data_IF_677977831896
#
_entry.id   IF_677977831896
#
_cell.length_a   1.000
_cell.length_b   1.000
_cell.length_c   1.000
_cell.angle_alpha   90.00
_cell.angle_beta   90.00
_cell.angle_gamma   90.00
#
_symmetry.space_group_name_H-M   'P 1'
#
loop_
_entity.id
_entity.type
_entity.pdbx_description
1 polymer ?
#
# COMPACT_ATOMS: atom_id res chain seq x y z
N UNK A 1 8.15 -13.29 -32.30
CA UNK A 1 8.85 -13.73 -31.19
C UNK A 1 8.42 -13.51 -29.84
N UNK A 2 8.40 -14.40 -28.97
CA UNK A 2 7.61 -14.24 -28.11
C UNK A 2 8.26 -12.70 -26.95
N UNK A 3 7.98 -11.80 -26.38
CA UNK A 3 8.75 -10.65 -25.63
C UNK A 3 9.37 -11.12 -24.84
N UNK A 4 10.29 -11.11 -24.39
CA UNK A 4 11.06 -10.77 -23.10
C UNK A 4 11.03 -9.97 -22.06
N UNK A 5 10.29 -10.59 -20.90
CA UNK A 5 9.63 -9.55 -20.22
C UNK A 5 10.68 -9.72 -19.10
N UNK A 6 10.81 -8.23 -18.15
CA UNK A 6 11.22 -8.23 -16.78
C UNK A 6 10.15 -7.49 -15.86
N UNK A 7 10.16 -8.24 -14.79
CA UNK A 7 9.39 -7.39 -14.03
C UNK A 7 10.49 -7.03 -12.61
N UNK A 8 10.70 -5.59 -12.00
CA UNK A 8 11.53 -5.00 -11.09
C UNK A 8 10.58 -5.06 -9.97
N UNK A 9 10.80 -5.53 -8.79
CA UNK A 9 10.18 -5.05 -7.62
C UNK A 9 10.93 -5.10 -6.63
N UNK A 10 10.99 -4.14 -5.46
CA UNK A 10 11.77 -3.38 -4.42
C UNK A 10 12.44 -4.54 -3.62
N UNK A 11 12.03 -5.43 -2.79
CA UNK A 11 12.30 -6.36 -1.97
C UNK A 11 11.06 -7.26 -2.23
N UNK A 12 11.41 -8.77 -2.07
CA UNK A 12 10.75 -9.99 -1.54
C UNK A 12 10.75 -10.25 -0.23
N UNK A 13 10.00 -9.75 0.67
CA UNK A 13 10.46 -10.20 2.15
C UNK A 13 9.20 -10.14 3.35
N UNK A 14 7.91 -10.60 2.51
CA UNK A 14 6.91 -11.29 2.72
C UNK A 14 6.10 -10.44 1.64
N UNK A 15 4.78 -11.17 2.10
CA UNK A 15 3.21 -10.60 1.06
C UNK A 15 2.71 -9.85 1.26
N UNK A 16 2.36 -8.83 1.03
CA UNK A 16 1.58 -7.74 0.95
C UNK A 16 0.76 -7.35 0.15
N UNK A 17 0.20 -6.23 0.01
CA UNK A 17 -0.51 -5.08 -1.30
C UNK A 17 0.56 -5.14 -2.49
N UNK A 18 1.88 -4.85 -2.31
CA UNK A 18 2.60 -4.70 -3.51
C UNK A 18 2.80 -6.15 -4.10
N UNK A 19 3.01 -7.35 -3.05
CA UNK A 19 3.54 -8.67 -3.89
C UNK A 19 2.33 -9.12 -4.39
N UNK A 20 0.95 -9.21 -3.79
CA UNK A 20 -0.62 -9.18 -4.39
C UNK A 20 -0.57 -8.55 -5.81
N UNK A 21 -0.11 -7.44 -6.19
CA UNK A 21 0.06 -6.98 -7.42
C UNK A 21 0.95 -7.40 -8.69
N UNK A 22 1.95 -7.63 -7.55
CA UNK A 22 3.44 -8.44 -8.44
C UNK A 22 3.29 -10.09 -9.47
N UNK A 23 1.85 -10.76 -8.31
CA UNK A 23 1.43 -11.98 -8.78
C UNK A 23 0.61 -11.81 -9.44
N UNK A 24 -0.33 -10.92 -9.95
CA UNK A 24 -1.34 -10.38 -10.93
C UNK A 24 -0.66 -9.77 -12.41
N UNK A 25 0.43 -9.18 -12.11
CA UNK A 25 1.30 -8.77 -13.39
C UNK A 25 1.90 -10.33 -13.85
N UNK A 26 2.59 -10.89 -13.18
CA UNK A 26 3.30 -12.59 -13.72
C UNK A 26 1.79 -12.95 -13.90
N UNK A 27 0.63 -13.18 -13.55
CA UNK A 27 -0.26 -14.01 -14.29
C UNK A 27 -0.62 -13.11 -15.79
N UNK A 28 -0.53 -12.17 -16.02
CA UNK A 28 -0.57 -11.32 -17.30
C UNK A 28 0.61 -11.90 -18.24
N UNK A 29 1.50 -12.04 -17.56
CA UNK A 29 3.32 -12.10 -17.77
C UNK A 29 3.97 -13.18 -17.30
N UNK A 30 3.60 -14.30 -17.71
CA UNK A 30 3.70 -15.31 -17.02
C UNK A 30 5.39 -16.37 -17.42
N UNK A 31 5.63 -15.68 -18.65
CA UNK A 31 7.14 -15.99 -18.78
C UNK A 31 8.22 -15.05 -18.35
N UNK A 32 7.72 -13.82 -17.80
CA UNK A 32 8.94 -12.82 -16.57
C UNK A 32 9.51 -13.41 -16.16
N UNK A 33 11.09 -12.85 -15.75
CA UNK A 33 12.34 -13.12 -15.46
C UNK A 33 11.60 -11.45 -14.04
N UNK A 34 12.14 -11.90 -12.62
CA UNK A 34 12.13 -11.00 -11.32
C UNK A 34 13.37 -10.98 -11.38
N UNK A 35 13.32 -9.45 -11.34
CA UNK A 35 14.97 -8.76 -10.33
C UNK A 35 14.08 -7.95 -9.19
N UNK A 36 14.96 -7.94 -8.15
CA UNK A 36 14.82 -8.02 -6.73
C UNK A 36 15.92 -6.92 -6.01
N UNK A 37 16.12 -6.60 -5.07
CA UNK A 37 16.91 -6.36 -4.66
C UNK A 37 17.06 -7.35 -2.86
N UNK A 38 15.68 -7.51 -2.49
CA UNK A 38 16.24 -8.87 -1.43
C UNK A 38 15.00 -9.85 -1.66
N UNK A 39 15.30 -11.07 -1.14
CA UNK A 39 14.68 -12.35 -1.28
C UNK A 39 14.73 -13.05 0.18
N UNK A 40 13.34 -13.38 0.78
CA UNK A 40 13.22 -14.07 2.08
C UNK A 40 12.08 -15.20 1.53
N UNK A 41 12.49 -16.10 0.48
CA UNK A 41 11.74 -17.19 0.14
C UNK A 41 10.72 -17.81 1.13
N UNK A 42 11.13 -18.09 2.81
CA UNK A 42 10.05 -18.55 3.48
C UNK A 42 8.73 -17.68 3.20
N UNK A 43 8.81 -16.26 3.38
CA UNK A 43 7.40 -15.56 3.12
C UNK A 43 6.74 -14.98 1.75
N UNK A 44 7.38 -15.55 0.84
CA UNK A 44 6.94 -15.65 -0.62
C UNK A 44 5.88 -16.81 -0.94
N UNK A 45 4.93 -16.12 -1.82
CA UNK A 45 4.08 -17.34 -2.27
C UNK A 45 5.37 -17.96 -3.51
N UNK A 46 4.32 -19.56 -3.59
CA UNK A 46 4.52 -20.12 -4.37
C UNK A 46 4.71 -19.49 -6.14
N UNK A 47 3.60 -19.25 -6.19
CA UNK A 47 3.47 -18.32 -7.54
C UNK A 47 4.30 -17.59 -7.87
N UNK A 48 5.08 -16.38 -7.06
CA UNK A 48 5.88 -15.99 -7.12
C UNK A 48 7.21 -16.80 -7.56
N UNK A 49 7.74 -17.39 -6.69
CA UNK A 49 8.74 -18.78 -6.50
C UNK A 49 8.80 -19.47 -7.96
N UNK A 50 8.05 -19.65 -8.59
CA UNK A 50 7.80 -20.30 -10.19
C UNK A 50 8.55 -19.68 -10.77
N UNK A 51 9.21 -18.38 -10.95
CA UNK A 51 9.63 -17.82 -11.87
C UNK A 51 11.70 -17.27 -11.41
N UNK A 52 11.98 -17.00 -12.42
CA UNK A 52 13.53 -16.71 -12.59
C UNK A 52 13.51 -15.48 -11.53
N UNK A 53 14.26 -15.95 -10.33
CA UNK A 53 14.21 -14.47 -9.57
C UNK A 53 16.14 -14.51 -9.60
N UNK A 54 16.27 -13.03 -10.11
CA UNK A 54 17.38 -12.48 -10.09
C UNK A 54 17.57 -11.72 -8.48
N UNK A 55 18.63 -11.89 -8.05
CA UNK A 55 18.29 -11.05 -6.48
C UNK A 55 19.94 -10.16 -6.34
N UNK A 56 19.52 -9.40 -5.96
CA UNK A 56 21.02 -8.31 -5.94
C UNK A 56 22.28 -9.01 -5.04
N UNK A 57 23.52 -8.72 -5.04
CA UNK A 57 24.54 -8.82 -4.37
C UNK A 57 24.42 -8.73 -2.71
N UNK A 58 23.66 -7.57 -2.25
CA UNK A 58 23.14 -6.90 -0.73
C UNK A 58 22.86 -8.53 -0.52
N UNK A 59 22.00 -9.15 -1.08
CA UNK A 59 21.30 -10.16 -0.31
C UNK A 59 22.20 -11.05 0.30
N UNK A 60 23.04 -11.45 -0.21
CA UNK A 60 23.84 -12.16 0.79
C UNK A 60 23.96 -12.06 1.78
N UNK A 61 24.27 -10.70 2.21
CA UNK A 61 24.64 -10.11 3.87
C UNK A 61 23.34 -10.15 4.38
N UNK A 62 23.42 -11.24 5.52
CA UNK A 62 22.45 -11.24 6.32
C UNK A 62 22.45 -9.91 7.12
N UNK A 63 23.34 -9.59 7.66
CA UNK A 63 22.95 -8.08 8.02
C UNK A 63 22.41 -6.94 7.65
N UNK A 64 22.66 -6.48 6.42
CA UNK A 64 21.85 -5.83 5.40
C UNK A 64 20.32 -6.04 4.96
N UNK A 65 20.26 -7.66 4.93
CA UNK A 65 18.81 -8.15 4.25
C UNK A 65 17.79 -7.63 5.81
N UNK A 66 18.32 -8.03 7.11
CA UNK A 66 17.13 -8.13 8.32
C UNK A 66 17.72 -6.44 8.51
N UNK A 67 18.24 -5.52 8.51
CA UNK A 67 18.26 -4.13 8.88
C UNK A 67 18.60 -3.18 7.24
N UNK A 68 17.88 -3.83 5.99
CA UNK A 68 17.81 -2.95 5.43
C UNK A 68 17.79 -1.47 5.00
N UNK A 69 16.33 -1.26 5.75
CA UNK A 69 15.75 0.09 5.75
C UNK A 69 17.30 1.08 6.36
N UNK A 70 18.83 0.73 6.74
CA UNK A 70 19.42 1.65 7.04
C UNK A 70 20.56 1.47 5.86
N UNK A 71 20.09 0.59 5.03
CA UNK A 71 20.73 0.75 3.82
C UNK A 71 20.40 1.45 2.31
N UNK A 72 19.01 1.89 2.67
CA UNK A 72 18.78 2.93 1.71
C UNK A 72 20.00 3.36 0.57
N UNK A 73 20.52 4.31 1.14
CA UNK A 73 21.88 5.06 0.17
C UNK A 73 22.49 4.16 -0.59
N UNK A 74 22.27 2.74 -0.20
CA UNK A 74 22.89 2.17 -1.27
C UNK A 74 22.03 1.78 -2.34
N UNK A 75 20.59 1.47 -2.42
CA UNK A 75 19.60 1.17 -3.01
C UNK A 75 20.32 1.67 -4.69
N UNK A 76 20.11 2.98 -4.96
CA UNK A 76 20.17 3.77 -6.20
C UNK A 76 21.18 2.79 -6.71
N UNK A 77 22.45 2.67 -6.71
CA UNK A 77 23.10 1.86 -7.57
C UNK A 77 23.10 0.31 -7.69
N UNK A 78 22.67 0.11 -6.48
CA UNK A 78 22.18 -1.51 -6.32
C UNK A 78 21.18 -1.82 -7.73
N UNK A 79 20.57 -0.94 -7.42
CA UNK A 79 19.09 -1.13 -8.31
C UNK A 79 19.68 -0.84 -10.02
N UNK A 80 20.33 0.11 -10.69
CA UNK A 80 21.06 0.43 -11.51
C UNK A 80 22.06 -0.39 -12.02
N UNK A 81 22.54 -1.60 -11.22
CA UNK A 81 23.45 -2.61 -11.34
C UNK A 81 22.79 -3.81 -12.13
N UNK A 82 21.46 -4.12 -12.12
CA UNK A 82 21.21 -5.58 -12.89
C UNK A 82 21.31 -5.39 -14.18
N UNK A 83 21.24 -6.30 -14.76
CA UNK A 83 21.67 -6.76 -16.34
C UNK A 83 20.15 -6.86 -17.14
N UNK A 84 20.06 -5.33 -17.78
CA UNK A 84 18.66 -6.37 -18.41
C UNK A 84 18.68 -6.36 -19.57
N UNK A 85 19.74 -6.43 -20.59
CA UNK A 85 20.44 -6.47 -22.32
C UNK A 85 19.21 -7.38 -22.16
N UNK A 86 18.66 -7.62 -23.61
CA UNK A 86 18.01 -7.82 -24.55
C UNK A 86 16.68 -8.01 -24.05
N UNK A 87 15.76 -7.39 -23.13
CA UNK A 87 13.95 -7.30 -22.38
C UNK A 87 13.84 -6.46 -23.40
N UNK A 88 12.83 -6.82 -23.72
CA UNK A 88 11.78 -6.24 -24.83
C UNK A 88 10.55 -5.06 -24.01
N UNK A 89 10.75 -5.74 -22.82
CA UNK A 89 9.63 -4.81 -21.77
C UNK A 89 10.20 -4.79 -20.63
N UNK A 90 10.36 -3.84 -19.86
CA UNK A 90 10.67 -3.76 -18.78
C UNK A 90 9.37 -3.07 -17.82
N UNK A 91 8.68 -3.60 -16.45
CA UNK A 91 7.61 -3.54 -15.56
C UNK A 91 8.53 -3.08 -14.12
N UNK A 92 8.29 -1.84 -13.75
CA UNK A 92 8.87 -1.96 -12.31
C UNK A 92 7.57 -1.51 -11.23
N UNK A 93 7.65 -2.42 -10.38
CA UNK A 93 6.33 -2.69 -9.35
C UNK A 93 7.03 -1.95 -8.14
N UNK A 94 6.49 -0.53 -7.79
CA UNK A 94 7.67 0.33 -7.00
C UNK A 94 7.14 1.51 -6.46
N UNK A 95 7.73 0.83 -4.80
CA UNK A 95 7.67 1.75 -3.69
C UNK A 95 8.75 2.84 -2.87
N UNK A 96 9.64 2.09 -3.78
CA UNK A 96 11.23 3.27 -3.31
C UNK A 96 11.98 2.88 -4.64
N UNK A 97 12.58 2.17 -4.96
CA UNK A 97 14.10 2.42 -6.12
C UNK A 97 13.66 1.37 -7.33
N UNK A 98 12.89 0.27 -7.54
CA UNK A 98 12.34 -0.30 -8.49
C UNK A 98 12.85 0.49 -9.90
N UNK A 99 11.63 1.81 -9.79
CA UNK A 99 11.68 2.71 -10.84
C UNK A 99 12.88 2.92 -11.51
N UNK A 100 14.22 2.99 -10.53
CA UNK A 100 15.57 3.56 -11.24
C UNK A 100 16.02 2.37 -11.85
N UNK A 101 15.27 1.31 -12.18
CA UNK A 101 16.47 0.57 -13.44
C UNK A 101 16.86 0.84 -14.59
N UNK A 102 17.51 0.15 -14.94
CA UNK A 102 18.42 1.04 -16.44
C UNK A 102 17.87 0.12 -17.69
N UNK A 103 16.97 0.30 -18.63
CA UNK A 103 16.47 -0.84 -19.32
C UNK A 103 17.41 -0.47 -20.60
N UNK A 104 17.32 -1.41 -21.71
CA UNK A 104 17.76 -1.47 -23.03
C UNK A 104 17.58 -0.43 -23.73
N UNK A 105 18.22 0.23 -24.94
CA UNK A 105 17.74 1.66 -25.44
C UNK A 105 16.24 1.38 -26.10
N UNK A 106 16.04 0.10 -26.46
CA UNK A 106 14.60 -0.23 -27.23
C UNK A 106 13.67 -0.68 -26.50
N UNK A 107 14.11 -1.04 -25.52
CA UNK A 107 13.03 -1.39 -24.42
C UNK A 107 12.33 -0.81 -23.74
N UNK A 108 10.80 -1.32 -23.83
CA UNK A 108 9.81 -0.27 -22.97
C UNK A 108 9.20 -0.26 -21.84
N UNK A 109 9.83 0.34 -20.97
CA UNK A 109 10.07 0.76 -19.62
C UNK A 109 8.20 1.61 -18.75
N UNK A 110 7.34 0.19 -18.43
CA UNK A 110 6.17 0.59 -17.70
C UNK A 110 6.63 0.64 -15.92
N UNK A 111 6.35 1.99 -14.92
CA UNK A 111 6.52 1.79 -14.43
C UNK A 111 5.29 1.55 -12.91
N UNK A 112 4.84 0.92 -12.36
CA UNK A 112 3.36 0.57 -11.61
C UNK A 112 4.45 1.42 -10.43
N UNK A 113 3.77 2.37 -9.99
CA UNK A 113 3.48 3.10 -8.58
C UNK A 113 2.71 3.27 -7.42
N UNK A 114 3.31 2.45 -6.48
CA UNK A 114 2.33 1.86 -5.32
C UNK A 114 2.58 3.19 -4.37
N UNK A 115 3.40 4.19 -4.25
CA UNK A 115 3.88 5.37 -3.64
C UNK A 115 4.91 5.82 -4.41
N UNK A 116 5.60 7.07 -4.73
CA UNK A 116 6.16 7.95 -4.36
C UNK A 116 7.34 7.71 -3.48
N UNK A 117 8.57 7.64 -3.09
CA UNK A 117 9.28 7.46 -1.51
C UNK A 117 9.09 8.30 -0.96
N UNK A 118 7.76 8.03 -0.10
CA UNK A 118 7.13 9.49 1.31
C UNK A 118 8.09 9.62 2.06
N UNK A 119 9.49 9.04 2.75
CA UNK A 119 10.16 9.59 3.54
C UNK A 119 11.30 10.37 3.00
N UNK A 120 11.04 10.67 1.56
CA UNK A 120 12.28 11.57 1.56
C UNK A 120 11.38 12.67 0.50
N UNK A 121 9.76 12.94 0.28
CA UNK A 121 9.05 13.14 0.22
C UNK A 121 8.16 14.33 1.39
N UNK A 122 7.26 13.78 0.81
CA UNK A 122 6.05 14.34 2.08
C UNK A 122 5.80 13.95 3.50
N UNK A 123 6.37 12.70 3.92
CA UNK A 123 6.56 12.23 5.27
C UNK A 123 8.31 13.10 5.92
N UNK A 124 8.39 13.29 5.18
CA UNK A 124 10.04 13.22 5.36
C UNK A 124 10.36 13.95 7.28
N UNK A 125 9.46 14.86 7.68
CA UNK A 125 9.45 15.13 8.56
C UNK A 125 8.60 14.20 9.80
N UNK A 126 7.69 13.39 9.23
CA UNK A 126 7.03 12.26 10.23
C UNK A 126 8.31 11.15 10.79
N UNK A 127 9.33 10.59 9.68
CA UNK A 127 10.06 10.06 9.84
C UNK A 127 11.38 10.26 10.68
N UNK A 128 11.45 11.64 10.44
CA UNK A 128 12.95 12.05 11.03
C UNK A 128 12.62 13.32 11.69
N UNK A 129 11.97 14.07 11.23
CA UNK A 129 11.54 15.24 12.53
C UNK A 129 12.17 15.12 13.78
N UNK A 130 12.18 13.67 14.53
CA UNK A 130 12.56 14.15 15.99
C UNK A 130 13.81 13.72 16.05
N UNK A 131 14.96 13.45 14.74
CA UNK A 131 16.16 13.01 15.00
C UNK A 131 17.47 14.72 15.15
N UNK A 132 18.03 14.56 15.90
CA UNK A 132 19.19 15.75 16.38
C UNK A 132 20.50 15.53 15.74
N UNK A 133 21.55 16.70 15.98
CA UNK A 133 22.56 16.86 16.20
C UNK A 133 22.96 16.30 14.85
N UNK A 134 24.38 15.74 14.48
CA UNK A 134 24.85 15.07 13.36
C UNK A 134 25.02 14.06 12.78
N UNK A 135 23.81 13.09 13.12
CA UNK A 135 22.85 12.39 12.79
C UNK A 135 21.57 12.56 11.51
N UNK A 136 21.14 14.39 12.50
CA UNK A 136 19.90 14.84 11.45
C UNK A 136 20.77 15.61 10.11
N UNK A 137 22.08 16.17 10.21
CA UNK A 137 23.04 16.27 9.20
C UNK A 137 23.22 15.32 8.40
N UNK A 138 23.90 14.41 8.64
CA UNK A 138 23.94 12.87 7.58
C UNK A 138 22.66 12.83 7.15
N UNK A 139 21.29 12.53 7.95
CA UNK A 139 20.41 12.02 6.81
C UNK A 139 19.85 12.99 5.86
N UNK A 140 19.68 14.35 6.31
CA UNK A 140 19.31 15.49 5.15
C UNK A 140 20.17 15.73 4.00
N UNK A 141 21.28 15.22 4.26
CA UNK A 141 22.33 15.24 3.00
C UNK A 141 21.74 13.81 2.26
N UNK A 142 21.65 12.81 2.60
CA UNK A 142 21.20 11.23 1.65
C UNK A 142 20.57 11.27 1.55
N UNK A 143 19.30 12.38 2.25
CA UNK A 143 18.04 12.34 1.68
C UNK A 143 17.66 13.63 0.40
N UNK A 144 18.62 14.65 0.44
CA UNK A 144 18.46 15.60 -0.60
C UNK A 144 19.46 14.71 -1.78
N UNK A 145 20.42 14.10 -1.17
CA UNK A 145 20.82 13.17 -3.00
C UNK A 145 19.72 12.20 -3.61
N UNK A 146 19.19 11.69 -2.83
CA UNK A 146 17.88 10.47 -3.13
C UNK A 146 16.78 11.30 -3.92
N UNK A 147 16.26 12.46 -3.64
CA UNK A 147 15.49 13.36 -4.04
C UNK A 147 16.30 13.82 -5.48
N UNK A 148 17.08 13.70 -5.59
CA UNK A 148 18.05 14.25 -7.13
C UNK A 148 18.12 13.25 -7.83
N UNK A 149 18.29 11.79 -7.17
CA UNK A 149 18.16 10.54 -8.22
C UNK A 149 17.01 10.09 -8.69
N UNK A 150 15.96 9.95 -7.48
CA UNK A 150 14.84 10.19 -7.82
C UNK A 150 13.79 10.79 -8.94
N UNK A 151 14.00 11.84 -9.04
CA UNK A 151 13.45 12.94 -9.95
C UNK A 151 14.32 11.95 -11.34
N UNK A 152 15.75 11.68 -11.30
CA UNK A 152 16.30 11.53 -12.59
C UNK A 152 16.21 9.99 -13.11
N UNK A 153 15.82 9.38 -11.95
CA UNK A 153 15.04 8.03 -12.22
C UNK A 153 13.75 7.68 -12.58
N UNK A 154 13.10 9.08 -12.69
CA UNK A 154 11.99 8.81 -13.31
C UNK A 154 11.74 9.50 -14.48
N UNK A 155 12.90 10.19 -15.08
CA UNK A 155 12.98 10.53 -16.46
C UNK A 155 13.41 9.40 -17.40
N UNK A 156 13.77 7.86 -16.66
CA UNK A 156 13.81 7.22 -17.77
C UNK A 156 12.44 5.79 -17.81
N UNK A 157 11.57 6.52 -17.14
CA UNK A 157 10.36 5.92 -17.07
C UNK A 157 9.43 6.03 -18.79
N UNK A 158 9.21 5.47 -19.42
CA UNK A 158 8.06 5.94 -20.55
C UNK A 158 6.96 5.93 -19.82
N UNK A 159 6.27 4.81 -19.26
CA UNK A 159 4.53 5.47 -19.24
C UNK A 159 4.88 5.12 -17.16
N UNK A 160 4.22 5.86 -16.54
CA UNK A 160 3.31 5.73 -15.42
C UNK A 160 2.31 5.01 -15.19
N UNK A 161 1.96 3.93 -14.39
CA UNK A 161 0.82 3.66 -13.53
C UNK A 161 0.57 4.06 -12.24
N UNK A 162 -0.63 4.95 -11.83
CA UNK A 162 -0.34 5.05 -10.39
C UNK A 162 -1.51 4.23 -10.00
N UNK A 163 -0.86 3.69 -8.49
CA UNK A 163 -2.44 2.63 -7.38
C UNK A 163 -3.56 4.10 -7.45
N UNK A 164 -3.70 5.03 -7.49
CA UNK A 164 -4.45 5.65 -7.01
C UNK A 164 -5.10 7.03 -7.36
N UNK A 165 -5.66 8.18 -7.34
CA UNK A 165 -5.47 9.21 -8.18
C UNK A 165 -4.79 10.13 -7.35
N UNK A 166 -4.51 9.75 -5.61
CA UNK A 166 -3.92 10.69 -4.76
C UNK A 166 -2.24 10.35 -5.33
N UNK A 167 -1.74 8.97 -5.53
CA UNK A 167 -0.49 8.63 -6.18
C UNK A 167 -0.26 9.01 -7.36
N UNK A 168 -0.87 9.51 -8.34
CA UNK A 168 -1.04 10.00 -9.51
C UNK A 168 -0.50 11.57 -9.24
N UNK A 169 -1.55 12.67 -8.28
CA UNK A 169 -1.41 13.45 -7.95
C UNK A 169 0.46 14.04 -7.47
N UNK A 170 0.67 12.75 -6.75
CA UNK A 170 2.17 12.84 -6.55
C UNK A 170 3.00 12.58 -7.03
N UNK A 171 2.90 11.60 -8.19
CA UNK A 171 3.87 11.67 -9.42
C UNK A 171 4.00 12.64 -10.14
N UNK A 172 3.01 13.52 -10.31
CA UNK A 172 2.94 14.78 -11.16
C UNK A 172 3.49 15.58 -10.17
N UNK A 173 3.39 15.83 -8.85
CA UNK A 173 4.05 16.44 -8.18
C UNK A 173 5.64 16.40 -8.01
N UNK A 174 6.43 15.54 -8.01
CA UNK A 174 7.74 15.22 -7.74
C UNK A 174 8.23 14.64 -8.80
N UNK A 175 7.62 14.37 -9.91
CA UNK A 175 8.40 13.75 -11.34
C UNK A 175 7.83 14.84 -12.32
N UNK A 176 6.68 15.76 -12.25
CA UNK A 176 6.27 16.35 -13.65
C UNK A 176 6.12 15.42 -14.92
N UNK A 177 5.50 14.26 -14.36
CA UNK A 177 4.87 13.08 -15.27
C UNK A 177 4.04 12.47 -14.67
N UNK A 178 3.08 12.45 -16.03
CA UNK A 178 1.58 12.03 -15.94
C UNK A 178 1.60 10.48 -15.85
N UNK A 179 0.41 9.75 -15.99
CA UNK A 179 0.21 8.41 -14.97
C UNK A 179 -1.15 7.92 -15.45
N UNK A 180 -1.36 6.85 -15.73
CA UNK A 180 -2.84 6.30 -15.76
C UNK A 180 -2.87 6.05 -14.64
N UNK A 181 -4.59 5.82 -14.19
CA UNK A 181 -4.37 4.94 -12.54
C UNK A 181 -4.98 3.35 -12.41
N UNK A 182 -4.63 2.60 -12.43
CA UNK A 182 -5.35 1.23 -12.23
C UNK A 182 -5.06 0.75 -10.91
N UNK A 183 -6.10 0.65 -10.43
CA UNK A 183 -6.26 0.19 -8.79
C UNK A 183 -5.78 -0.99 -8.46
N UNK A 184 -5.03 -1.23 -7.44
CA UNK A 184 -4.19 -2.40 -6.96
C UNK A 184 -5.45 -3.49 -6.82
N UNK A 185 -5.50 -4.75 -6.27
CA UNK A 185 -6.14 -5.73 -6.69
C UNK A 185 -6.35 -6.30 -4.42
N UNK A 186 -7.70 -6.08 -4.50
CA UNK A 186 -8.03 -6.71 -3.13
C UNK A 186 -8.94 -8.43 -3.39
N UNK A 187 -8.54 -9.25 -2.73
CA UNK A 187 -9.23 -10.43 -2.43
C UNK A 187 -10.44 -11.20 -2.30
N UNK A 188 -11.56 -10.57 -3.27
CA UNK A 188 -12.75 -9.59 -3.66
C UNK A 188 -13.47 -11.37 -2.80
N UNK A 189 -12.97 -12.03 -3.67
CA UNK A 189 -13.62 -13.83 -3.68
C UNK A 189 -13.66 -14.45 -2.30
N UNK A 190 -12.53 -13.94 -1.50
CA UNK A 190 -12.19 -14.64 -0.27
C UNK A 190 -12.96 -13.53 0.94
N UNK A 191 -13.12 -12.38 0.54
CA UNK A 191 -14.02 -11.05 1.68
C UNK A 191 -15.18 -11.42 0.93
N UNK A 192 -15.86 -11.73 1.85
CA UNK A 192 -17.41 -11.96 1.13
C UNK A 192 -18.41 -11.84 2.40
N UNK A 193 -19.24 -11.24 2.25
CA UNK A 193 -20.35 -10.76 2.89
C UNK A 193 -20.84 -11.64 3.90
N UNK A 194 -21.55 -11.68 5.22
CA UNK A 194 -22.44 -13.03 5.47
C UNK A 194 -23.68 -12.21 5.87
N UNK A 195 -24.85 -13.26 6.22
CA UNK A 195 -25.83 -13.10 6.34
C UNK A 195 -26.58 -13.26 8.06
N UNK A 196 -25.71 -12.30 8.79
CA UNK A 196 -25.66 -12.29 10.05
C UNK A 196 -25.49 -11.08 10.42
N UNK A 197 -25.97 -10.59 11.61
CA UNK A 197 -26.61 -9.47 12.47
C UNK A 197 -25.07 -8.81 12.46
N UNK A 198 -24.57 -7.66 12.18
CA UNK A 198 -23.60 -6.59 12.66
C UNK A 198 -23.21 -6.83 14.27
N UNK A 199 -22.45 -6.63 15.01
CA UNK A 199 -21.91 -6.58 16.58
C UNK A 199 -21.25 -5.50 16.80
N UNK A 200 -21.92 -4.90 17.86
CA UNK A 200 -21.54 -3.36 18.04
C UNK A 200 -20.01 -3.11 18.76
N UNK A 201 -19.61 -3.20 17.43
CA UNK A 201 -17.67 -2.83 17.65
C UNK A 201 -17.46 -1.76 16.41
N UNK A 202 -16.48 -1.01 16.16
CA UNK A 202 -15.80 -0.51 15.09
C UNK A 202 -14.46 -1.30 14.56
N UNK A 203 -14.20 -1.26 13.72
CA UNK A 203 -12.67 -2.24 13.38
C UNK A 203 -11.56 -1.20 12.66
N UNK A 204 -10.34 -1.38 13.11
CA UNK A 204 -9.33 -0.99 12.20
C UNK A 204 -8.36 -1.70 12.07
N UNK A 205 -7.42 -2.36 10.60
CA UNK A 205 -6.62 -2.86 10.52
C UNK A 205 -5.58 -1.79 9.91
N UNK A 206 -4.37 -2.13 10.65
CA UNK A 206 -3.41 -0.91 10.08
C UNK A 206 -2.10 -1.46 10.57
N UNK A 207 -0.85 -1.01 10.18
CA UNK A 207 0.87 -0.92 11.14
C UNK A 207 0.50 -0.23 11.75
N UNK A 208 0.85 -0.09 13.36
CA UNK A 208 0.61 0.99 14.46
C UNK A 208 2.45 1.84 14.22
N UNK A 209 1.97 2.45 13.19
CA UNK A 209 2.95 3.95 13.04
C UNK A 209 2.24 5.19 12.93
N UNK A 210 3.27 6.19 13.48
CA UNK A 210 2.20 7.26 13.69
C UNK A 210 2.15 8.04 12.60
N UNK A 211 1.76 7.86 11.44
CA UNK A 211 1.01 8.61 10.05
C UNK A 211 0.12 7.82 10.03
N UNK A 212 -0.53 7.03 11.15
CA UNK A 212 -1.57 6.35 10.59
C UNK A 212 -2.64 6.95 11.77
N UNK A 213 -2.20 7.70 12.70
CA UNK A 213 -3.29 8.47 13.48
C UNK A 213 -4.15 7.55 14.14
N UNK A 214 -4.08 6.54 14.63
CA UNK A 214 -4.07 5.07 15.79
C UNK A 214 -4.58 5.74 16.79
N UNK A 215 -3.77 6.74 17.32
CA UNK A 215 -4.00 7.60 19.15
C UNK A 215 -5.18 8.26 18.75
N UNK A 216 -5.13 9.41 17.74
CA UNK A 216 -6.73 9.87 17.57
C UNK A 216 -7.98 9.06 17.37
N UNK A 217 -7.87 7.75 17.12
CA UNK A 217 -8.85 7.41 16.56
C UNK A 217 -9.23 6.71 18.61
N UNK A 218 -8.23 6.15 19.11
CA UNK A 218 -8.21 5.92 20.53
C UNK A 218 -8.78 7.00 21.33
N UNK A 219 -8.03 7.96 20.91
CA UNK A 219 -8.97 9.05 21.86
C UNK A 219 -10.35 9.31 21.82
N UNK A 220 -10.64 9.26 20.17
CA UNK A 220 -12.60 9.41 19.82
C UNK A 220 -13.03 8.88 20.96
N UNK A 221 -12.06 7.30 20.69
CA UNK A 221 -13.40 6.17 20.95
C UNK A 221 -13.34 5.76 22.73
N UNK A 222 -12.47 6.45 23.39
CA UNK A 222 -12.03 6.86 24.75
C UNK A 222 -13.38 7.41 25.42
N UNK A 223 -13.46 8.56 24.22
CA UNK A 223 -14.84 9.60 24.82
C UNK A 223 -16.07 9.68 24.14
N UNK A 224 -16.52 8.56 23.17
CA UNK A 224 -17.81 8.10 22.69
C UNK A 224 -18.39 7.02 23.39
N UNK A 225 -17.34 5.91 24.06
CA UNK A 225 -17.66 5.13 24.28
C UNK A 225 -18.04 3.86 24.15
N UNK A 226 -17.78 3.88 22.49
CA UNK A 226 -18.11 3.28 21.17
C UNK A 226 -16.93 1.80 21.46
N UNK A 227 -16.83 0.36 20.91
CA UNK A 227 -15.95 -0.41 21.36
C UNK A 227 -15.26 -0.48 20.23
N UNK A 228 -14.16 -0.29 20.13
CA UNK A 228 -13.06 -0.31 18.83
C UNK A 228 -12.00 -1.70 18.90
N UNK A 229 -12.13 -2.40 17.52
CA UNK A 229 -10.90 -3.28 17.76
C UNK A 229 -9.84 -3.07 16.80
N UNK A 230 -8.81 -3.20 17.07
CA UNK A 230 -7.04 -2.66 16.38
C UNK A 230 -6.53 -3.63 16.11
N UNK A 231 -7.03 -4.55 14.99
CA UNK A 231 -5.85 -4.83 14.02
C UNK A 231 -4.82 -4.33 13.55
N UNK A 232 -3.58 -5.32 14.36
CA UNK A 232 -1.98 -4.88 13.63
C UNK A 232 -0.72 -4.70 14.62
N UNK A 233 0.24 -4.72 14.04
CA UNK A 233 1.74 -4.52 14.97
C UNK A 233 2.57 -3.11 14.28
N UNK A 234 3.24 -2.75 15.27
CA UNK A 234 4.06 -1.67 14.94
C UNK A 234 4.88 -0.80 16.30
N UNK A 235 5.73 -0.34 15.87
CA UNK A 235 6.65 0.70 17.00
C UNK A 235 5.62 1.54 18.31
N UNK A 236 4.74 1.98 18.07
CA UNK A 236 3.84 2.25 18.03
C UNK A 236 2.62 1.78 19.51
N UNK A 237 2.73 0.56 19.52
CA UNK A 237 1.93 -0.57 20.30
C UNK A 237 1.79 0.01 21.50
N UNK A 238 2.96 -0.02 22.16
CA UNK A 238 3.04 -0.19 23.74
C UNK A 238 2.76 1.44 23.77
N UNK A 239 2.55 2.64 22.73
CA UNK A 239 2.20 3.94 23.41
C UNK A 239 1.11 4.12 23.40
N UNK A 240 0.22 3.72 22.07
CA UNK A 240 -1.56 3.31 21.53
C UNK A 240 -2.05 2.69 22.99
N UNK A 241 -1.10 1.56 23.75
CA UNK A 241 -1.68 0.71 24.91
C UNK A 241 -2.32 1.64 25.79
N UNK A 242 -0.93 2.32 26.32
CA UNK A 242 -1.52 3.36 27.60
C UNK A 242 -2.57 4.19 27.56
N UNK A 243 -3.00 4.82 26.74
CA UNK A 243 -3.91 5.89 26.12
C UNK A 243 -5.13 5.09 26.12
N UNK A 244 -5.24 3.76 25.94
CA UNK A 244 -6.33 2.67 25.34
C UNK A 244 -7.28 2.69 26.42
N UNK A 245 -8.76 3.06 26.34
CA UNK A 245 -9.56 3.06 27.52
C UNK A 245 -10.20 1.16 27.70
N UNK A 246 -11.40 0.74 28.53
CA UNK A 246 -11.19 -0.25 28.40
C UNK A 246 -12.21 -0.85 27.33
N UNK A 247 -12.79 -0.21 26.66
CA UNK A 247 -13.99 -0.33 25.20
C UNK A 247 -12.51 -0.26 23.74
N UNK A 248 -11.46 -0.36 24.51
CA UNK A 248 -10.49 -0.66 23.16
C UNK A 248 -9.76 -1.95 22.99
N UNK A 249 -9.55 -2.85 22.01
CA UNK A 249 -9.32 -3.97 22.21
C UNK A 249 -8.03 -4.64 21.07
N UNK A 250 -7.27 -4.37 21.07
CA UNK A 250 -5.82 -4.86 20.06
C UNK A 250 -5.75 -6.63 20.20
N UNK A 251 -5.92 -6.86 18.66
CA UNK A 251 -5.45 -7.95 18.10
C UNK A 251 -4.08 -7.95 17.00
N UNK A 252 -3.72 -9.25 16.84
CA UNK A 252 -2.80 -9.36 16.21
C UNK A 252 -2.60 -10.92 16.32
N UNK A 253 -1.49 -10.99 14.75
CA UNK A 253 -1.11 -12.65 14.00
C UNK A 253 -3.17 -13.39 13.91
N UNK A 254 -3.54 -12.71 13.77
CA UNK A 254 -5.05 -13.20 13.19
C UNK A 254 -4.71 -13.65 11.94
N UNK A 255 -5.49 -15.07 11.59
CA UNK A 255 -5.47 -15.57 10.35
C UNK A 255 -6.41 -14.94 9.50
N UNK A 256 -6.48 -14.91 8.30
CA UNK A 256 -7.38 -14.55 7.20
C UNK A 256 -8.87 -14.99 7.33
N UNK A 257 -9.16 -15.71 7.87
CA UNK A 257 -10.15 -15.95 8.31
C UNK A 257 -11.33 -15.10 9.56
N UNK A 258 -10.04 -15.23 10.59
CA UNK A 258 -10.64 -14.64 11.33
C UNK A 258 -10.33 -12.93 11.20
N UNK A 259 -9.59 -12.56 10.36
CA UNK A 259 -9.79 -11.23 9.86
C UNK A 259 -10.93 -10.63 9.38
N UNK A 260 -11.41 -11.60 8.06
CA UNK A 260 -12.37 -11.72 7.71
C UNK A 260 -13.90 -11.44 8.77
N UNK A 261 -13.52 -12.70 8.93
CA UNK A 261 -15.44 -12.73 10.32
C UNK A 261 -14.53 -11.11 11.13
N UNK A 262 -14.17 -10.75 11.54
CA UNK A 262 -13.86 -8.56 11.78
C UNK A 262 -14.04 -7.78 10.83
N UNK A 263 -14.03 -8.24 9.40
CA UNK A 263 -15.17 -7.25 8.89
C UNK A 263 -16.53 -7.67 8.60
N UNK A 264 -16.69 -8.66 8.25
CA UNK A 264 -18.20 -8.82 8.13
C UNK A 264 -19.11 -8.87 9.26
N UNK A 265 -18.51 -8.64 10.77
CA UNK A 265 -19.30 -8.20 11.86
C UNK A 265 -19.29 -6.92 12.49
N UNK A 266 -18.27 -6.10 11.62
CA UNK A 266 -18.22 -4.53 12.48
C UNK A 266 -19.20 -3.60 11.73
N UNK A 267 -19.67 -2.50 12.65
CA UNK A 267 -20.52 -1.95 12.35
C UNK A 267 -19.71 -0.50 11.24
N UNK A 268 -18.68 -0.61 11.19
CA UNK A 268 -18.26 0.01 10.34
C UNK A 268 -16.47 -0.15 10.46
N UNK A 269 -15.84 -0.28 9.28
CA UNK A 269 -13.95 0.05 9.11
C UNK A 269 -13.94 1.39 9.63
N UNK A 270 -13.14 1.99 10.21
CA UNK A 270 -12.86 3.32 10.71
C UNK A 270 -10.86 3.47 11.05
N UNK A 271 -10.87 4.94 9.62
CA UNK A 271 -9.81 5.01 9.69
C UNK A 271 -9.46 6.38 9.44
N UNK A 272 -8.56 7.13 10.35
CA UNK A 272 -8.02 8.37 10.67
C UNK A 272 -6.80 8.99 9.74
N UNK A 273 -6.10 8.24 9.58
CA UNK A 273 -4.94 8.62 8.82
C UNK A 273 -5.16 8.82 7.22
N UNK A 274 -3.95 8.65 6.33
CA UNK A 274 -4.02 8.92 4.77
C UNK A 274 -3.18 7.56 4.25
N UNK A 275 -4.04 6.60 3.37
CA UNK A 275 -3.18 5.85 2.59
C UNK A 275 -3.10 6.44 1.28
N UNK A 276 -2.12 5.78 0.56
CA UNK A 276 -2.29 5.55 -0.95
C UNK A 276 -3.25 4.73 -1.58
N UNK A 277 -3.41 4.28 -1.30
CA UNK A 277 -4.87 3.68 -1.86
C UNK A 277 -5.77 3.22 -0.85
N UNK A 278 -5.61 2.13 -0.15
CA UNK A 278 -6.04 1.17 1.13
C UNK A 278 -6.93 0.40 0.92
N UNK A 279 -5.87 -0.83 0.80
CA UNK A 279 -6.73 -2.73 0.39
C UNK A 279 -7.77 -2.62 1.59
N UNK A 280 -7.31 -2.62 2.84
CA UNK A 280 -8.21 -2.35 3.85
C UNK A 280 -9.94 -1.91 3.43
N UNK A 281 -9.45 -0.86 3.04
CA UNK A 281 -10.86 -0.09 2.98
C UNK A 281 -11.80 -1.15 1.97
N UNK A 282 -11.32 -1.70 0.81
CA UNK A 282 -12.03 -2.72 0.01
C UNK A 282 -12.32 -3.86 0.46
N UNK A 283 -11.56 -4.55 1.54
CA UNK A 283 -11.51 -5.62 1.81
C UNK A 283 -12.85 -5.32 2.84
N UNK A 284 -13.00 -4.53 3.69
CA UNK A 284 -14.14 -4.16 4.67
C UNK A 284 -15.11 -3.84 3.47
N UNK A 285 -15.25 -3.17 2.49
CA UNK A 285 -16.86 -3.00 1.85
C UNK A 285 -16.92 -4.27 0.67
N UNK A 286 -15.81 -5.29 0.76
CA UNK A 286 -15.92 -6.70 -0.01
C UNK A 286 -17.12 -7.96 1.21
N UNK A 287 -16.72 -7.43 2.40
CA UNK A 287 -17.51 -8.04 3.22
C UNK A 287 -19.05 -7.30 4.02
N UNK A 288 -19.31 -6.24 2.92
CA UNK A 288 -20.44 -5.78 2.99
C UNK A 288 -20.69 -4.51 3.81
N UNK A 289 -19.18 -4.04 4.76
CA UNK A 289 -18.96 -3.19 5.71
C UNK A 289 -18.93 -1.94 5.07
N UNK A 290 -19.65 -0.93 5.54
CA UNK A 290 -18.97 0.51 5.57
C UNK A 290 -17.84 1.37 5.76
N UNK A 291 -17.14 2.06 4.80
CA UNK A 291 -16.01 2.90 5.99
C UNK A 291 -16.35 3.43 5.87
N UNK A 292 -15.75 4.23 7.11
CA UNK A 292 -15.61 6.17 8.30
C UNK A 292 -14.05 5.91 7.84
N UNK A 293 -14.07 7.08 7.11
CA UNK A 293 -12.55 7.59 7.43
C UNK A 293 -12.32 9.21 7.07
N UNK A 294 -11.36 9.58 7.07
CA UNK A 294 -10.63 10.70 6.77
C UNK A 294 -10.78 11.05 5.42
N UNK A 295 -11.44 12.14 5.08
CA UNK A 295 -11.55 12.83 3.53
C UNK A 295 -10.73 12.95 2.57
N UNK A 296 -9.52 12.23 2.62
CA UNK A 296 -8.13 12.07 1.88
C UNK A 296 -7.39 11.14 1.88
N UNK A 297 -6.81 11.09 0.57
CA UNK A 297 -5.86 9.73 0.17
C UNK A 297 -6.54 8.57 -1.11
N UNK A 298 -6.12 7.91 -0.93
CA UNK A 298 -6.89 6.64 -1.41
C UNK A 298 -7.94 6.57 -1.52
N UNK A 299 -8.35 6.57 0.17
CA UNK A 299 -10.40 6.32 -0.16
C UNK A 299 -11.50 7.47 -0.83
N UNK A 300 -10.54 8.41 -1.06
CA UNK A 300 -11.51 9.17 -2.44
C UNK A 300 -11.93 8.19 -3.42
N UNK A 301 -11.45 7.17 -4.11
CA UNK A 301 -11.25 6.23 -5.07
C UNK A 301 -12.29 5.53 -5.11
N UNK A 302 -12.90 4.76 -3.39
CA UNK A 302 -12.91 3.71 -3.03
C UNK A 302 -14.57 4.21 -2.43
N UNK A 303 -14.37 5.56 -1.87
CA UNK A 303 -16.05 5.47 -0.83
C UNK A 303 -16.99 6.61 -1.42
N UNK A 304 -17.94 6.34 -1.80
CA UNK A 304 -18.71 7.08 -1.90
C UNK A 304 -20.21 7.10 -0.86
N UNK A 305 -21.02 8.16 -0.81
CA UNK A 305 -21.86 8.62 -0.04
C UNK A 305 -23.00 6.91 0.14
N UNK A 306 -23.05 5.41 -0.80
CA UNK A 306 -23.86 4.67 -0.53
C UNK A 306 -22.73 3.50 0.36
N UNK A 307 -21.52 3.95 0.67
CA UNK A 307 -20.46 2.98 0.49
C UNK A 307 -20.35 3.32 2.13
N UNK A 308 -20.27 4.48 2.44
CA UNK A 308 -19.52 4.95 3.40
C UNK A 308 -19.66 6.22 4.17
N UNK A 309 -19.00 6.86 5.08
CA UNK A 309 -19.17 8.01 5.32
C UNK A 309 -17.63 8.71 5.39
N UNK A 310 -17.33 10.17 4.78
CA UNK A 310 -16.16 10.82 5.03
C UNK A 310 -16.16 12.04 5.87
N UNK A 311 -15.39 11.90 6.88
CA UNK A 311 -15.06 13.50 7.90
C UNK A 311 -14.10 13.97 7.22
N UNK A 312 -14.12 15.95 6.79
CA UNK A 312 -13.36 16.54 6.30
C UNK A 312 -12.23 17.13 7.62
N UNK A 313 -11.90 16.66 8.48
CA UNK A 313 -10.94 17.30 9.41
C UNK A 313 -10.50 15.84 10.39
N UNK A 314 -9.32 15.68 10.51
CA UNK A 314 -8.62 14.98 11.59
C UNK A 314 -8.12 14.73 12.77
N UNK A 315 -10.10 15.70 13.05
CA UNK A 315 -9.53 16.34 15.21
C UNK A 315 -10.37 15.08 16.00
N UNK A 316 -10.09 15.09 16.76
CA UNK A 316 -10.84 13.86 17.70
C UNK A 316 -12.78 14.40 17.71
N UNK A 317 -12.86 15.52 17.56
CA UNK A 317 -14.11 16.25 17.55
C UNK A 317 -15.17 15.50 16.28
N UNK A 318 -14.23 15.61 15.21
CA UNK A 318 -15.03 15.51 13.61
C UNK A 318 -14.94 13.69 13.76
N UNK A 319 -14.20 12.60 14.29
CA UNK A 319 -14.32 11.70 14.74
C UNK A 319 -15.55 11.39 15.30
N UNK A 320 -15.85 11.62 16.65
CA UNK A 320 -16.83 11.54 17.19
C UNK A 320 -18.12 11.74 16.10
N UNK A 321 -18.34 12.75 15.92
CA UNK A 321 -19.69 12.94 14.78
C UNK A 321 -19.72 11.82 13.64
N UNK A 322 -18.23 11.84 12.99
CA UNK A 322 -18.61 10.80 12.17
C UNK A 322 -18.81 9.62 12.66
N UNK A 323 -18.52 9.04 13.61
CA UNK A 323 -18.87 7.98 14.34
C UNK A 323 -20.85 7.80 14.70
N UNK A 324 -21.35 9.34 15.38
CA UNK A 324 -22.11 9.26 15.66
C UNK A 324 -23.70 9.60 14.32
N UNK A 325 -23.26 9.60 12.90
CA UNK A 325 -23.46 10.19 12.10
C UNK A 325 -23.53 8.31 11.52
N UNK A 326 -22.73 7.46 11.19
CA UNK A 326 -22.57 6.88 10.47
C UNK A 326 -23.26 5.41 11.20
N UNK A 327 -24.03 5.90 12.38
CA UNK A 327 -24.51 4.82 13.24
C UNK A 327 -26.18 5.47 12.85
N UNK A 328 -26.37 5.98 12.67
CA UNK A 328 -27.99 6.56 11.64
C UNK A 328 -28.29 6.39 10.70
N UNK A 329 -27.11 5.85 9.28
CA UNK A 329 -27.19 5.55 8.30
C UNK A 329 -27.61 3.89 8.08
N UNK A 330 -28.54 3.82 7.22
CA UNK A 330 -28.84 2.57 7.01
C UNK A 330 -27.99 2.18 5.34
N UNK A 331 -26.66 1.72 5.49
CA UNK A 331 -25.90 1.25 4.56
C UNK A 331 -26.45 -0.45 4.18
N UNK A 332 -26.66 -0.48 2.70
CA UNK A 332 -26.86 -1.51 1.89
C UNK A 332 -25.70 -2.68 1.69
N UNK A 333 -25.76 -3.90 2.78
CA UNK A 333 -24.38 -4.47 2.43
C UNK A 333 -24.34 -5.39 1.00
N UNK A 334 -25.19 -5.46 -0.03
CA UNK A 334 -24.99 -5.68 -0.92
C UNK A 334 -24.53 -4.56 -2.00
N UNK A 335 -24.64 -3.36 -2.24
CA UNK A 335 -24.28 -1.58 -2.81
C UNK A 335 -23.01 -1.79 -2.61
N UNK A 336 -22.52 -1.94 -1.19
CA UNK A 336 -21.03 -1.65 -0.61
C UNK A 336 -20.29 -2.98 -1.29
N UNK A 337 -20.90 -4.45 -1.43
CA UNK A 337 -20.27 -5.64 -1.85
C UNK A 337 -19.79 -4.79 -3.37
N UNK A 338 -21.08 -4.96 -4.31
CA UNK A 338 -20.93 -4.12 -5.47
C UNK A 338 -19.75 -3.19 -5.67
N UNK A 339 -19.41 -2.14 -4.94
CA UNK A 339 -18.87 -1.37 -5.39
C UNK A 339 -16.90 -1.86 -5.31
N UNK A 340 -17.12 -2.77 -4.22
CA UNK A 340 -15.46 -3.45 -4.71
C UNK A 340 -15.50 -4.30 -5.14
N UNK A 341 -16.16 -5.00 -5.81
CA UNK A 341 -15.60 -5.78 -7.51
C UNK A 341 -15.07 -4.81 -8.20
N UNK A 342 -14.98 -3.54 -8.29
CA UNK A 342 -14.17 -2.69 -9.55
C UNK A 342 -13.01 -2.97 -8.57
N UNK A 343 -12.52 -3.29 -7.53
CA UNK A 343 -11.25 -3.53 -7.06
C UNK A 343 -10.51 -5.22 -7.01
N UNK A 344 -11.54 -5.87 -7.78
CA UNK A 344 -10.75 -7.77 -7.83
C UNK A 344 -9.62 -7.81 -8.61
N UNK A 345 -9.28 -8.84 -8.36
CA UNK A 345 -8.07 -9.05 -9.29
C UNK A 345 -8.56 -9.42 -10.23
N UNK A 346 -9.93 -9.95 -11.11
CA UNK A 346 -9.97 -9.67 -12.56
C UNK A 346 -10.16 -8.26 -12.83
N UNK A 347 -10.63 -7.55 -12.21
CA UNK A 347 -10.50 -6.03 -12.66
C UNK A 347 -9.46 -5.69 -13.04
N UNK A 348 -8.10 -5.95 -12.19
CA UNK A 348 -6.92 -5.38 -12.10
C UNK A 348 -6.16 -6.26 -13.63
N UNK A 349 -6.39 -7.13 -13.26
CA UNK A 349 -6.20 -8.38 -14.74
C UNK A 349 -6.67 -7.51 -16.16
N UNK A 350 -6.93 -7.40 -16.18
CA UNK A 350 -8.23 -6.80 -17.42
C UNK A 350 -7.49 -5.38 -17.44
N UNK A 351 -7.86 -4.48 -16.55
CA UNK A 351 -7.44 -3.00 -16.72
C UNK A 351 -5.60 -3.25 -17.54
N UNK A 352 -5.06 -3.86 -16.63
CA UNK A 352 -3.45 -3.98 -16.38
C UNK A 352 -3.38 -4.45 -17.89
N UNK A 353 -3.76 -5.30 -18.71
CA UNK A 353 -3.70 -6.48 -19.76
C UNK A 353 -4.15 -5.42 -20.78
N UNK A 354 -5.30 -4.41 -20.53
CA UNK A 354 -5.34 -3.93 -21.69
C UNK A 354 -4.63 -2.07 -21.90
N UNK A 355 -4.30 -1.57 -21.10
CA UNK A 355 -3.10 -0.62 -20.47
C UNK A 355 -1.59 -1.16 -21.51
N UNK A 356 -1.60 -2.82 -20.92
CA UNK A 356 -0.16 -2.43 -21.67
C UNK A 356 -0.32 -3.07 -23.05
N UNK A 357 -1.76 -4.07 -23.53
CA UNK A 357 -1.84 -3.98 -25.24
C UNK A 357 -1.43 -2.59 -25.83
N UNK A 358 -2.54 -1.80 -25.38
CA UNK A 358 -2.13 -0.29 -26.12
C UNK A 358 -0.60 0.23 -26.82
N UNK A 359 0.50 0.00 -26.32
CA UNK A 359 1.50 0.38 -25.60
C UNK A 359 2.64 -0.50 -26.11
N UNK A 360 1.78 -1.88 -26.59
CA UNK A 360 3.21 -2.92 -27.51
C UNK A 360 2.84 -3.11 -28.74
#
# INVERSE_FOLDING_TARGET
MKRKVAIIHDWLNGMRGGEKVLELMLEVFPQADIYTLFLEKKNISEKILAHNIFVSPLNKYSFIRNHYKHFLPLFPSTIEAFDLTGYDLVISSSHCVAKGIIPGPEALHVSYIHSPMRYIWDQYYSYFGKTKGLKKSFIRRQVSKLRVWDIAASARVDHFIANSNFVKKRIWKYYRREAAVIHPPADTDFYQPVDHPKRDYFLTVSALVPYKEIDRLIEAFNRCGDTLIIVGKGPEEKNLKKIAGKNIVFKKNLSAEELRELYQHATAFVFAGIEDFGIAFVEAQACGTPVLAYKKGGVLDIVDQDTGFLFEEQTVDHIIDAVNKIKKIDFKPSIIRKNSIKFSGESFKKNFKDYMNDRL
#
